data_IF_089454508567
#
_entry.id   IF_089454508567
#
_cell.length_a   1.000
_cell.length_b   1.000
_cell.length_c   1.000
_cell.angle_alpha   90.00
_cell.angle_beta   90.00
_cell.angle_gamma   90.00
#
_symmetry.space_group_name_H-M   'P 1'
#
loop_
_entity.id
_entity.type
_entity.pdbx_description
1 polymer ?
#
# COMPACT_ATOMS: atom_id res chain seq x y z
N UNK A 1 -23.50 -16.25 -3.38
CA UNK A 1 -24.22 -14.53 -3.98
C UNK A 1 -22.84 -14.04 -3.40
N UNK A 2 -22.65 -13.14 -4.76
CA UNK A 2 -21.35 -12.32 -4.49
C UNK A 2 -22.45 -10.83 -3.46
N UNK A 3 -21.43 -10.66 -2.64
CA UNK A 3 -21.39 -9.56 -1.60
C UNK A 3 -20.99 -8.69 -1.61
N UNK A 4 -21.83 -6.98 -2.33
CA UNK A 4 -20.60 -6.29 -2.56
C UNK A 4 -21.06 -5.00 -1.21
N UNK A 5 -20.02 -4.81 -0.26
CA UNK A 5 -20.33 -3.78 0.67
C UNK A 5 -20.55 -2.62 0.65
N UNK A 6 -21.02 -1.59 0.81
CA UNK A 6 -21.63 -0.45 0.86
C UNK A 6 -21.29 0.87 2.33
N UNK A 7 -20.64 2.09 1.77
CA UNK A 7 -20.18 2.16 2.60
C UNK A 7 -21.52 3.28 2.61
N UNK A 8 -22.32 3.85 4.42
CA UNK A 8 -23.32 4.46 4.15
C UNK A 8 -23.12 5.47 5.05
N UNK A 9 -21.95 5.51 5.51
CA UNK A 9 -21.86 6.86 6.23
C UNK A 9 -20.11 7.17 6.37
N UNK A 10 -19.56 8.49 6.94
CA UNK A 10 -18.41 8.30 7.17
C UNK A 10 -18.36 8.44 8.39
N UNK A 11 -19.03 7.92 9.36
CA UNK A 11 -18.53 7.31 10.70
C UNK A 11 -19.40 6.02 11.07
N UNK A 12 -18.56 4.81 11.63
CA UNK A 12 -17.44 4.90 12.45
C UNK A 12 -15.95 4.96 11.26
N UNK A 13 -14.66 5.52 11.58
CA UNK A 13 -13.70 5.78 10.78
C UNK A 13 -12.68 5.04 12.12
N UNK A 14 -11.50 4.18 11.11
CA UNK A 14 -10.23 3.79 12.07
C UNK A 14 -9.61 4.95 12.26
N UNK A 15 -8.60 4.90 13.46
CA UNK A 15 -7.64 5.93 13.33
C UNK A 15 -6.50 6.11 11.98
N UNK A 16 -5.95 6.74 11.73
CA UNK A 16 -4.91 6.67 10.61
C UNK A 16 -3.59 5.28 10.78
N UNK A 17 -3.34 4.95 11.86
CA UNK A 17 -2.73 4.05 12.05
C UNK A 17 -2.88 2.71 11.94
N UNK A 18 -4.70 2.37 12.24
CA UNK A 18 -5.02 1.31 11.91
C UNK A 18 -5.77 1.15 10.45
N UNK A 19 -6.11 2.48 10.05
CA UNK A 19 -6.79 2.55 8.59
C UNK A 19 -5.49 2.00 7.60
N UNK A 20 -4.12 2.27 7.70
CA UNK A 20 -2.66 2.09 7.26
C UNK A 20 -2.76 0.53 7.46
N UNK A 21 -2.84 -0.06 8.38
CA UNK A 21 -2.45 -1.71 8.44
C UNK A 21 -4.25 -2.52 7.97
N UNK A 22 -5.10 -1.41 8.01
CA UNK A 22 -6.45 -2.28 7.30
C UNK A 22 -6.45 -3.23 6.29
N UNK A 23 -6.15 -1.49 5.23
CA UNK A 23 -5.90 -0.71 3.80
C UNK A 23 -7.00 -0.16 3.41
N UNK A 24 -8.45 0.31 4.42
CA UNK A 24 -9.48 0.96 4.99
C UNK A 24 -9.28 1.82 5.78
N UNK A 25 -10.01 3.11 5.75
CA UNK A 25 -10.50 4.40 6.61
C UNK A 25 -11.73 3.34 7.56
N UNK A 26 -12.49 2.75 6.32
CA UNK A 26 -14.04 2.06 7.10
C UNK A 26 -14.05 0.88 7.48
N UNK A 27 -14.71 0.53 8.64
CA UNK A 27 -14.50 -0.86 9.47
C UNK A 27 -15.97 -1.31 8.17
N UNK A 28 -16.85 -0.62 7.96
CA UNK A 28 -17.70 -1.57 6.76
C UNK A 28 -17.24 -1.33 6.01
N UNK A 29 -16.02 -1.74 5.33
CA UNK A 29 -15.68 -2.36 4.15
C UNK A 29 -14.46 -2.97 4.15
N UNK A 30 -14.04 -3.14 5.43
CA UNK A 30 -12.66 -3.93 6.22
C UNK A 30 -13.55 -5.29 5.80
N UNK A 31 -13.32 -6.31 4.96
CA UNK A 31 -13.94 -7.81 4.81
C UNK A 31 -12.81 -8.62 5.36
N UNK A 32 -13.05 -9.56 6.07
CA UNK A 32 -11.66 -10.46 5.99
C UNK A 32 -11.66 -11.29 4.70
N UNK A 33 -10.58 -11.61 3.96
CA UNK A 33 -10.78 -12.39 3.19
C UNK A 33 -9.93 -13.89 4.03
N UNK A 34 -10.71 -14.89 3.86
CA UNK A 34 -10.53 -16.45 4.03
C UNK A 34 -10.47 -15.88 6.16
N UNK A 35 -11.04 -15.82 6.51
CA UNK A 35 -11.05 -15.10 7.74
C UNK A 35 -9.59 -14.49 8.19
N UNK A 36 -9.19 -14.17 7.50
CA UNK A 36 -7.68 -13.01 7.70
C UNK A 36 -7.59 -11.51 7.35
N UNK A 37 -7.50 -10.97 8.25
CA UNK A 37 -7.42 -9.65 8.33
C UNK A 37 -6.41 -9.27 8.36
N UNK A 38 -5.57 -8.04 8.07
CA UNK A 38 -4.59 -7.52 7.95
C UNK A 38 -4.51 -6.95 9.41
N UNK A 39 -3.20 -7.42 10.03
CA UNK A 39 -2.99 -6.90 11.81
C UNK A 39 -1.77 -6.86 11.48
N UNK A 40 -1.01 -6.87 11.13
CA UNK A 40 0.52 -6.02 11.15
C UNK A 40 0.44 -4.57 11.25
N UNK A 41 1.11 -4.17 12.00
CA UNK A 41 1.42 -2.47 12.59
C UNK A 41 2.37 -2.08 11.41
N UNK A 42 1.97 -1.40 10.33
CA UNK A 42 2.84 -0.86 9.78
C UNK A 42 3.81 0.48 9.78
N UNK A 43 3.16 0.86 10.96
CA UNK A 43 3.48 2.24 11.56
C UNK A 43 4.74 2.31 11.34
N UNK A 44 5.47 3.50 11.40
CA UNK A 44 7.53 3.68 11.24
C UNK A 44 8.04 2.20 10.75
N UNK A 45 7.47 1.63 9.84
CA UNK A 45 7.87 0.60 8.91
C UNK A 45 8.55 1.17 7.96
N UNK A 46 9.35 0.71 6.91
CA UNK A 46 10.01 1.09 5.20
C UNK A 46 8.96 1.16 4.60
N UNK A 47 8.26 -0.07 4.28
CA UNK A 47 6.52 -0.09 3.58
C UNK A 47 5.81 0.24 3.88
N UNK A 48 5.29 0.58 5.47
CA UNK A 48 4.48 1.54 5.62
C UNK A 48 4.62 3.19 5.14
N UNK A 49 5.85 3.51 5.75
CA UNK A 49 6.01 4.73 4.58
C UNK A 49 5.83 4.71 3.07
N UNK A 50 5.98 3.94 1.96
CA UNK A 50 6.08 3.46 0.99
C UNK A 50 4.55 3.74 0.73
N UNK A 51 3.72 3.01 1.30
CA UNK A 51 2.10 2.76 0.97
C UNK A 51 1.72 4.08 1.67
N UNK A 52 1.93 4.46 2.66
CA UNK A 52 1.35 5.71 2.82
C UNK A 52 1.61 7.18 1.89
N UNK A 53 3.09 7.25 1.52
CA UNK A 53 2.96 8.64 0.64
C UNK A 53 2.59 7.93 -1.13
N UNK A 54 2.44 6.74 -1.10
CA UNK A 54 1.80 6.57 -2.86
C UNK A 54 0.32 6.52 -2.69
N UNK A 55 -0.70 6.32 -1.50
CA UNK A 55 -1.56 6.59 -0.89
C UNK A 55 -2.02 8.50 -1.05
N UNK A 56 -1.21 9.19 -0.47
CA UNK A 56 -1.57 10.75 -0.51
C UNK A 56 -1.02 10.85 -1.91
N UNK A 57 -0.03 10.66 -2.36
CA UNK A 57 0.01 11.03 -4.21
C UNK A 57 -1.31 10.55 -4.79
N UNK A 58 -1.75 9.19 -4.77
CA UNK A 58 -2.94 8.95 -5.47
C UNK A 58 -4.19 9.49 -5.07
N UNK A 59 -3.93 10.26 -3.78
CA UNK A 59 -5.27 11.05 -3.91
C UNK A 59 -5.37 12.84 -4.27
N UNK A 60 -3.67 13.35 -4.09
CA UNK A 60 -3.87 14.86 -4.74
C UNK A 60 -3.98 14.65 -6.35
N UNK A 61 -3.23 13.28 -6.87
CA UNK A 61 -3.67 13.16 -8.18
C UNK A 61 -5.53 13.65 -8.37
N UNK A 62 -6.01 12.28 -7.76
CA UNK A 62 -7.54 12.38 -7.78
C UNK A 62 -8.09 13.69 -7.80
N UNK A 63 -7.88 14.68 -6.40
CA UNK A 63 -8.03 16.02 -6.33
C UNK A 63 -7.89 16.67 -7.30
N UNK A 64 -6.41 16.96 -8.04
CA UNK A 64 -5.91 17.93 -9.04
C UNK A 64 -6.74 17.39 -10.87
N UNK A 65 -7.44 16.35 -10.62
CA UNK A 65 -8.40 15.64 -11.68
C UNK A 65 -9.38 16.51 -12.15
N UNK A 66 -9.75 17.21 -10.91
CA UNK A 66 -11.40 17.83 -11.03
C UNK A 66 -10.63 19.68 -10.69
N UNK A 67 -9.13 20.08 -9.94
CA UNK A 67 -8.87 21.51 -9.69
C UNK A 67 -7.22 21.92 -10.43
N UNK A 68 -7.49 21.17 -11.68
CA UNK A 68 -6.21 21.31 -12.36
C UNK A 68 -5.13 22.57 -12.56
N UNK A 69 -6.23 23.79 -12.35
CA UNK A 69 -5.21 25.47 -11.95
C UNK A 69 -4.80 25.33 -10.32
N UNK A 70 -5.26 24.44 -9.61
CA UNK A 70 -4.65 24.37 -8.14
C UNK A 70 -2.96 24.52 -7.95
N UNK A 71 -1.98 25.33 -8.14
CA UNK A 71 -0.77 25.69 -7.92
C UNK A 71 -0.08 25.01 -6.70
N UNK A 72 -1.26 25.25 -5.60
CA UNK A 72 -0.43 24.73 -4.13
C UNK A 72 -0.92 23.49 -4.08
N UNK A 73 -1.79 22.63 -4.77
CA UNK A 73 -2.07 21.26 -4.63
C UNK A 73 -0.75 20.22 -5.64
N UNK A 74 -0.43 20.92 -6.86
CA UNK A 74 0.35 20.68 -7.62
C UNK A 74 2.00 20.74 -7.30
N UNK A 75 1.99 21.47 -6.28
CA UNK A 75 3.77 21.70 -5.80
C UNK A 75 4.01 20.60 -4.63
N UNK A 76 2.72 20.62 -3.93
CA UNK A 76 2.23 19.55 -2.83
C UNK A 76 2.81 17.99 -3.33
N UNK A 77 2.24 17.78 -4.66
CA UNK A 77 1.74 16.58 -5.15
C UNK A 77 3.53 15.87 -5.62
N UNK A 78 3.90 17.21 -6.41
CA UNK A 78 5.59 16.88 -6.57
C UNK A 78 6.21 16.79 -5.71
N UNK A 79 6.15 17.34 -4.44
CA UNK A 79 6.82 16.86 -2.98
C UNK A 79 6.89 15.42 -2.56
N UNK A 80 5.15 15.08 -2.94
CA UNK A 80 5.16 13.60 -2.35
C UNK A 80 5.48 12.50 -3.35
N UNK A 81 5.40 12.80 -4.61
CA UNK A 81 6.16 11.85 -5.68
C UNK A 81 7.80 11.90 -5.41
N UNK A 82 8.41 13.19 -5.36
CA UNK A 82 9.55 12.91 -4.99
C UNK A 82 9.87 12.02 -3.86
N UNK A 83 9.50 12.16 -2.06
CA UNK A 83 9.44 11.25 -1.29
C UNK A 83 9.14 10.05 -1.36
N UNK A 84 7.91 9.96 -2.27
CA UNK A 84 7.71 8.43 -2.20
C UNK A 84 8.92 7.53 -3.25
N UNK A 85 9.27 7.88 -4.20
CA UNK A 85 10.34 7.57 -4.94
C UNK A 85 11.91 7.63 -4.48
N UNK A 86 12.29 8.59 -3.19
CA UNK A 86 12.92 8.05 -2.42
C UNK A 86 13.09 6.70 -1.26
N UNK A 87 11.63 6.86 -0.83
CA UNK A 87 11.20 5.87 0.36
C UNK A 87 11.14 4.39 -0.68
N UNK A 88 10.53 4.37 -2.11
CA UNK A 88 11.02 3.59 -2.89
C UNK A 88 12.21 2.71 -3.14
N UNK A 89 13.44 3.73 -3.11
CA UNK A 89 14.30 3.24 -3.72
C UNK A 89 15.34 2.80 -2.46
N UNK A 90 14.94 2.90 -1.27
CA UNK A 90 15.46 2.79 0.16
C UNK A 90 14.75 1.97 0.22
N UNK A 91 13.43 1.39 0.07
CA UNK A 91 12.69 -0.34 0.46
C UNK A 91 13.67 -1.62 -0.48
N UNK A 92 13.74 -0.59 -2.10
CA UNK A 92 13.77 -2.08 -2.71
C UNK A 92 15.48 -2.32 -2.64
N UNK A 93 16.24 -1.50 -2.27
CA UNK A 93 17.61 -1.71 -1.84
C UNK A 93 17.83 -2.75 0.02
N UNK A 94 16.71 -1.95 -0.15
CA UNK A 94 16.79 -3.59 1.69
C UNK A 94 16.20 -4.96 1.37
N UNK A 95 14.58 -4.52 0.90
CA UNK A 95 13.86 -5.62 0.64
C UNK A 95 13.67 -6.59 -0.17
N UNK A 96 13.95 -6.02 -1.70
CA UNK A 96 13.95 -6.84 -2.84
C UNK A 96 12.97 -5.61 -3.78
N UNK A 97 12.55 -5.43 -4.76
CA UNK A 97 12.01 -5.50 -5.67
C UNK A 97 10.45 -5.04 -5.65
N UNK A 98 9.79 -3.91 -6.03
CA UNK A 98 8.27 -3.65 -5.60
C UNK A 98 7.92 -3.64 -7.16
N UNK A 99 8.52 -3.34 -7.91
CA UNK A 99 7.92 -3.14 -9.62
C UNK A 99 8.97 -4.30 -9.98
N UNK A 100 8.72 -4.61 -11.40
CA UNK A 100 9.59 -5.19 -12.11
C UNK A 100 10.78 -4.29 -12.94
N UNK A 101 10.42 -2.89 -13.02
CA UNK A 101 11.27 -2.12 -13.48
C UNK A 101 12.71 -1.71 -12.64
N UNK A 102 12.63 -2.34 -11.16
CA UNK A 102 13.33 -2.60 -10.22
C UNK A 102 14.83 -3.54 -10.35
N UNK A 103 14.25 -4.36 -11.55
CA UNK A 103 15.06 -5.54 -11.73
C UNK A 103 16.11 -4.78 -12.98
N UNK A 104 16.11 -3.58 -13.29
CA UNK A 104 16.78 -2.86 -14.66
C UNK A 104 18.31 -2.60 -13.52
N UNK A 105 18.18 -2.22 -12.42
CA UNK A 105 19.46 -2.62 -11.43
C UNK A 105 19.83 -3.83 -10.90
N UNK A 106 19.00 -4.84 -10.93
CA UNK A 106 19.24 -6.16 -10.36
C UNK A 106 20.55 -7.31 -11.02
N UNK A 107 21.28 -7.43 -9.76
CA UNK A 107 22.06 -8.12 -10.80
C UNK A 107 21.66 -9.88 -11.56
N UNK A 108 21.33 -9.94 -10.58
CA UNK A 108 20.21 -11.70 -11.03
C UNK A 108 18.18 -11.63 -10.59
N UNK A 109 17.42 -12.37 -10.72
CA UNK A 109 16.46 -12.43 -10.73
C UNK A 109 15.46 -12.31 -9.98
N UNK A 110 15.98 -11.14 -9.06
CA UNK A 110 15.15 -11.29 -7.23
C UNK A 110 13.69 -10.97 -6.98
N UNK A 111 12.98 -10.87 -8.03
CA UNK A 111 11.40 -10.83 -8.32
C UNK A 111 10.90 -11.75 -7.49
N UNK A 112 11.16 -13.74 -7.64
CA UNK A 112 11.01 -14.83 -7.12
C UNK A 112 11.57 -14.76 -5.73
N UNK A 113 11.14 -14.53 -4.24
CA UNK A 113 11.92 -14.74 -3.18
C UNK A 113 11.03 -15.69 -2.57
N UNK A 114 11.24 -16.83 -2.75
CA UNK A 114 10.68 -17.99 -1.16
C UNK A 114 11.25 -17.43 0.04
N UNK A 115 10.41 -17.59 0.68
CA UNK A 115 8.93 -18.94 0.55
C UNK A 115 8.07 -17.37 0.16
N UNK A 116 7.04 -17.63 -0.20
CA UNK A 116 6.00 -16.91 -0.71
C UNK A 116 4.78 -17.50 0.97
N UNK A 117 3.45 -16.27 1.21
CA UNK A 117 2.85 -16.61 2.64
C UNK A 117 2.12 -18.10 2.21
N UNK A 118 1.88 -18.65 0.84
CA UNK A 118 1.17 -19.81 0.74
C UNK A 118 2.22 -21.48 0.67
N UNK A 119 3.91 -20.83 1.19
CA UNK A 119 4.48 -21.96 0.76
C UNK A 119 4.97 -22.84 2.23
N UNK A 120 4.71 -21.42 3.26
CA UNK A 120 4.51 -21.87 4.91
C UNK A 120 2.84 -23.12 5.06
N UNK A 121 2.39 -23.53 4.14
CA UNK A 121 1.37 -24.67 4.09
C UNK A 121 2.35 -26.10 4.25
N UNK A 122 2.49 -26.52 5.21
CA UNK A 122 3.30 -27.59 5.48
C UNK A 122 2.93 -28.96 4.08
N UNK A 123 3.74 -29.07 3.75
CA UNK A 123 3.48 -30.95 2.72
C UNK A 123 3.06 -31.88 4.21
N UNK A 124 1.90 -31.85 4.00
CA UNK A 124 1.25 -33.54 5.00
C UNK A 124 0.20 -33.78 3.97
N UNK A 125 1.19 -34.51 2.89
CA UNK A 125 0.52 -35.64 2.18
C UNK A 125 2.13 -36.38 1.98
N UNK A 126 1.75 -37.58 2.50
CA UNK A 126 2.67 -39.14 2.37
C UNK A 126 2.18 -39.69 1.25
#
# INVERSE_FOLDING_TARGET
MAYVPMQQSVKPVYSNAEALSRGTLFPGLDLPFMNMVNTGDLTGTPLGEVMALDFVAQELALYLDTHSADEEAFELYKSILALSKTAKEKYVKLYGPLTHSDLLQAQSYTWLKNPWPWDYCVKTEG
#
